data_IF_909132343101
#
_entry.id   IF_909132343101
#
_cell.length_a   1.000
_cell.length_b   1.000
_cell.length_c   1.000
_cell.angle_alpha   90.00
_cell.angle_beta   90.00
_cell.angle_gamma   90.00
#
_symmetry.space_group_name_H-M   'P 1'
#
loop_
_entity.id
_entity.type
_entity.pdbx_description
1 polymer ?
#
# COMPACT_ATOMS: atom_id res chain seq x y z
N UNK A 1 -44.84 46.51 -25.46
CA UNK A 1 -44.22 46.79 -26.68
C UNK A 1 -42.69 47.63 -27.24
N UNK A 2 -42.25 46.96 -27.93
CA UNK A 2 -40.52 47.48 -28.31
C UNK A 2 -40.52 48.69 -28.64
N UNK A 3 -38.72 49.27 -28.21
CA UNK A 3 -38.12 49.76 -29.67
C UNK A 3 -36.74 50.23 -28.42
N UNK A 4 -35.46 49.94 -29.29
CA UNK A 4 -34.49 50.16 -29.27
C UNK A 4 -34.01 51.03 -30.85
N UNK A 5 -33.08 51.61 -31.13
CA UNK A 5 -31.52 52.19 -29.99
C UNK A 5 -31.23 53.18 -30.81
N UNK A 6 -29.90 53.84 -30.55
CA UNK A 6 -29.39 54.79 -31.42
C UNK A 6 -27.72 54.94 -30.64
N UNK A 7 -26.58 54.66 -31.25
CA UNK A 7 -25.17 55.02 -31.01
C UNK A 7 -24.83 56.17 -31.83
N UNK A 8 -23.91 56.93 -31.48
CA UNK A 8 -22.99 57.81 -32.36
C UNK A 8 -21.83 57.81 -31.82
N UNK A 9 -20.81 58.04 -32.15
CA UNK A 9 -19.14 58.01 -31.93
C UNK A 9 -18.97 59.51 -32.27
N UNK A 10 -17.96 59.79 -31.23
CA UNK A 10 -17.26 60.65 -31.44
C UNK A 10 -15.94 60.80 -31.23
N UNK A 11 -14.89 60.70 -32.02
CA UNK A 11 -13.26 61.23 -31.85
C UNK A 11 -13.08 62.13 -31.43
N UNK A 12 -12.49 62.23 -30.61
CA UNK A 12 -11.58 63.86 -30.23
C UNK A 12 -10.07 63.71 -30.35
N UNK A 13 -8.98 64.73 -30.91
CA UNK A 13 -7.71 64.63 -30.41
C UNK A 13 -6.75 64.34 -29.59
N UNK A 14 -5.53 64.16 -29.09
CA UNK A 14 -4.29 64.16 -28.53
C UNK A 14 -4.32 64.96 -27.97
N UNK A 15 -3.41 65.52 -26.96
CA UNK A 15 -2.88 66.47 -26.69
C UNK A 15 -1.49 66.39 -26.34
N UNK A 16 -0.32 66.68 -27.18
CA UNK A 16 1.11 66.84 -27.05
C UNK A 16 1.99 66.58 -25.53
N UNK A 17 1.34 67.39 -24.35
CA UNK A 17 2.03 67.17 -23.39
C UNK A 17 1.74 66.69 -21.92
N UNK A 18 0.98 65.75 -22.56
CA UNK A 18 0.84 64.25 -21.13
C UNK A 18 2.21 63.65 -21.07
N UNK A 19 3.44 64.20 -21.70
CA UNK A 19 4.62 62.64 -21.31
C UNK A 19 5.26 63.45 -20.15
N UNK A 20 4.95 64.67 -19.21
CA UNK A 20 5.89 65.06 -18.05
C UNK A 20 5.42 64.55 -16.76
N UNK A 21 4.18 64.01 -16.56
CA UNK A 21 4.46 63.54 -15.60
C UNK A 21 4.42 62.18 -15.43
N UNK A 22 4.55 61.43 -16.46
CA UNK A 22 4.53 59.71 -16.19
C UNK A 22 5.85 59.69 -16.19
N UNK A 23 6.97 60.18 -16.29
CA UNK A 23 8.56 59.91 -16.07
C UNK A 23 9.28 60.38 -14.83
N UNK A 24 8.23 60.24 -13.57
CA UNK A 24 8.48 60.15 -12.52
C UNK A 24 8.10 59.00 -11.48
N UNK A 25 8.32 58.10 -12.32
CA UNK A 25 7.53 56.63 -11.35
C UNK A 25 8.33 55.54 -11.55
N UNK A 26 9.33 55.46 -12.43
CA UNK A 26 10.42 54.65 -12.98
C UNK A 26 12.28 55.15 -12.57
N UNK A 27 11.99 54.96 -11.19
CA UNK A 27 13.58 55.07 -10.60
C UNK A 27 13.42 54.90 -8.66
N UNK A 28 12.93 53.86 -8.43
CA UNK A 28 13.16 52.98 -7.18
C UNK A 28 13.21 51.96 -7.37
N UNK A 29 14.57 50.94 -7.35
CA UNK A 29 14.94 49.71 -7.62
C UNK A 29 14.55 49.25 -6.07
N UNK A 30 13.42 47.98 -6.50
CA UNK A 30 13.00 47.23 -5.12
C UNK A 30 13.51 45.81 -5.60
N UNK A 31 14.66 45.34 -5.18
CA UNK A 31 15.15 44.15 -5.69
C UNK A 31 14.67 43.48 -4.82
N UNK A 32 13.41 43.14 -4.87
CA UNK A 32 12.92 41.76 -4.19
C UNK A 32 13.41 40.30 -4.96
N UNK A 33 13.85 40.07 -4.24
CA UNK A 33 14.54 38.47 -4.71
C UNK A 33 14.06 37.85 -5.40
N UNK A 34 14.27 37.46 -6.53
CA UNK A 34 14.04 36.47 -7.49
C UNK A 34 13.92 35.08 -6.92
N UNK A 35 12.71 34.66 -6.62
CA UNK A 35 12.62 33.36 -6.13
C UNK A 35 13.26 32.31 -7.66
N UNK A 36 14.66 31.84 -6.93
CA UNK A 36 14.87 30.66 -8.01
C UNK A 36 13.77 29.88 -7.81
N UNK A 37 12.80 29.66 -8.73
CA UNK A 37 11.81 28.57 -8.90
C UNK A 37 12.49 27.62 -10.36
N UNK A 38 13.64 27.14 -9.12
CA UNK A 38 14.96 26.39 -9.87
C UNK A 38 14.15 24.57 -9.13
N UNK A 39 13.25 24.37 -8.13
CA UNK A 39 12.25 23.40 -8.01
C UNK A 39 11.59 23.24 -7.64
N UNK A 40 10.84 23.03 -8.96
CA UNK A 40 8.98 22.41 -9.23
C UNK A 40 9.33 21.21 -8.82
N UNK A 41 8.54 21.18 -7.72
CA UNK A 41 8.16 19.67 -6.79
C UNK A 41 7.18 18.82 -7.99
N UNK A 42 7.43 17.53 -8.10
CA UNK A 42 6.91 16.76 -9.23
C UNK A 42 5.91 16.10 -8.17
N UNK A 43 4.53 16.88 -8.12
CA UNK A 43 3.60 16.24 -7.58
C UNK A 43 3.03 15.08 -7.82
N UNK A 44 3.36 14.10 -9.44
CA UNK A 44 3.25 13.53 -9.84
C UNK A 44 3.92 12.05 -9.60
N UNK A 45 5.07 12.55 -8.60
CA UNK A 45 5.65 11.30 -8.03
C UNK A 45 5.49 11.12 -6.35
N UNK A 46 4.71 12.22 -6.06
CA UNK A 46 4.15 12.42 -4.90
C UNK A 46 5.06 13.32 -3.80
N UNK A 47 5.71 14.20 -4.69
CA UNK A 47 6.86 15.11 -3.43
C UNK A 47 5.77 16.24 -2.98
N UNK A 48 5.76 15.73 -1.52
CA UNK A 48 5.40 16.74 -0.86
C UNK A 48 6.25 17.21 0.81
N UNK A 49 6.52 18.04 0.98
CA UNK A 49 8.04 18.92 1.71
C UNK A 49 7.49 18.70 2.90
N UNK A 50 7.56 18.06 4.12
CA UNK A 50 6.93 18.54 5.57
C UNK A 50 7.69 19.74 6.07
N UNK A 51 7.07 20.64 6.10
CA UNK A 51 7.85 22.47 5.97
C UNK A 51 7.30 22.83 7.15
N UNK A 52 6.86 22.05 8.44
CA UNK A 52 6.15 22.52 9.82
C UNK A 52 7.48 21.62 10.72
N UNK A 53 8.30 22.53 10.95
CA UNK A 53 9.37 21.95 12.08
C UNK A 53 8.74 21.23 13.39
N UNK A 54 7.67 21.98 14.03
CA UNK A 54 7.43 20.80 15.55
C UNK A 54 6.96 19.71 14.69
N UNK A 55 6.22 19.31 13.48
CA UNK A 55 5.67 18.37 13.44
C UNK A 55 6.93 17.16 13.19
N UNK A 56 8.26 18.03 12.52
CA UNK A 56 9.07 17.33 12.19
C UNK A 56 10.03 16.72 13.59
N UNK A 57 9.99 17.62 14.21
CA UNK A 57 10.36 17.46 15.65
C UNK A 57 9.17 16.37 16.66
N UNK A 58 8.29 16.13 16.46
CA UNK A 58 7.17 15.18 17.58
C UNK A 58 7.61 13.98 16.68
N UNK A 59 7.80 13.80 15.39
CA UNK A 59 7.95 12.38 15.00
C UNK A 59 9.04 11.56 15.26
N UNK A 60 10.31 12.69 15.28
CA UNK A 60 12.11 12.58 16.00
C UNK A 60 11.39 11.86 17.18
N UNK A 61 11.18 13.04 18.37
CA UNK A 61 10.49 12.48 19.63
C UNK A 61 9.59 11.34 19.67
N UNK A 62 8.72 10.72 19.15
CA UNK A 62 8.37 9.64 19.65
C UNK A 62 8.99 9.07 18.76
N UNK A 63 9.89 8.89 17.99
CA UNK A 63 10.64 7.83 17.41
C UNK A 63 11.80 7.13 18.47
N UNK A 64 11.66 7.89 19.65
CA UNK A 64 12.23 7.34 20.79
C UNK A 64 13.89 6.60 20.47
N UNK A 65 14.45 7.86 20.02
CA UNK A 65 15.99 7.33 18.95
C UNK A 65 17.01 7.17 20.31
N UNK A 66 18.20 6.50 20.04
CA UNK A 66 19.40 6.28 20.57
C UNK A 66 20.20 6.86 20.44
N UNK A 67 21.14 7.14 21.52
CA UNK A 67 22.43 8.17 20.67
C UNK A 67 23.28 7.18 19.97
N UNK A 68 22.84 5.76 20.13
CA UNK A 68 23.54 4.84 19.38
C UNK A 68 22.98 4.50 17.72
N UNK A 69 21.60 4.70 17.66
CA UNK A 69 21.26 4.46 16.99
C UNK A 69 21.44 4.62 15.62
N UNK A 70 21.27 3.90 14.49
CA UNK A 70 21.51 4.42 12.54
C UNK A 70 20.30 4.03 12.58
N UNK A 71 20.01 5.33 11.64
CA UNK A 71 18.49 5.73 11.35
C UNK A 71 18.43 5.82 9.37
N UNK A 72 18.16 4.71 9.09
CA UNK A 72 17.48 5.30 7.31
C UNK A 72 16.28 5.88 7.38
N UNK A 73 16.53 6.86 6.26
CA UNK A 73 15.77 8.11 6.35
C UNK A 73 15.11 7.67 4.25
N UNK A 74 14.26 7.17 4.15
CA UNK A 74 13.60 7.30 2.59
C UNK A 74 12.86 8.74 2.69
N UNK A 75 13.35 9.37 1.70
CA UNK A 75 13.04 10.27 0.57
C UNK A 75 13.37 11.66 1.65
N UNK A 76 14.98 12.12 2.14
CA UNK A 76 15.23 13.12 2.89
C UNK A 76 14.56 14.38 2.10
N UNK A 77 14.17 14.39 0.82
CA UNK A 77 13.93 15.91 0.39
C UNK A 77 14.80 17.28 1.03
N UNK A 78 14.09 17.95 1.38
CA UNK A 78 15.36 19.17 1.86
C UNK A 78 15.83 19.00 3.10
N UNK A 79 16.08 17.93 3.48
CA UNK A 79 16.50 17.98 4.67
C UNK A 79 15.82 18.26 5.72
N UNK A 80 14.40 18.58 6.36
CA UNK A 80 14.18 19.24 7.54
C UNK A 80 13.86 18.20 8.57
N UNK A 81 13.96 16.99 7.91
CA UNK A 81 13.97 16.10 8.95
C UNK A 81 14.66 15.22 9.28
N UNK A 82 15.84 15.09 8.62
CA UNK A 82 17.21 14.58 8.51
C UNK A 82 18.36 15.43 9.17
N UNK A 83 17.62 16.89 9.16
CA UNK A 83 18.33 17.77 10.55
C UNK A 83 18.05 17.49 11.94
N UNK A 84 16.82 17.03 11.75
CA UNK A 84 16.35 17.12 13.64
C UNK A 84 16.82 15.58 13.72
N UNK A 85 17.12 14.18 12.88
CA UNK A 85 17.57 13.16 13.45
C UNK A 85 18.70 13.15 13.43
N UNK A 86 19.59 13.74 13.03
CA UNK A 86 21.12 14.11 12.93
C UNK A 86 21.55 14.64 14.60
N UNK A 87 20.56 15.37 15.21
CA UNK A 87 20.77 15.75 16.88
C UNK A 87 21.09 14.76 17.66
N UNK A 88 19.99 13.79 17.23
CA UNK A 88 19.83 12.81 18.52
C UNK A 88 20.36 11.57 17.61
N UNK A 89 20.83 10.88 16.83
CA UNK A 89 21.34 9.44 16.12
C UNK A 89 22.29 9.71 15.80
N UNK A 90 23.33 8.63 15.79
CA UNK A 90 24.61 8.12 15.69
C UNK A 90 24.75 8.72 13.80
N UNK A 91 24.48 8.03 13.12
CA UNK A 91 24.33 8.09 11.90
C UNK A 91 23.06 8.36 11.01
N UNK A 92 22.74 9.25 10.03
CA UNK A 92 21.99 8.75 9.48
C UNK A 92 21.96 8.22 7.70
N UNK A 93 21.54 7.26 6.85
CA UNK A 93 21.69 6.89 6.13
C UNK A 93 20.29 7.68 5.13
N UNK A 94 20.45 8.01 4.37
CA UNK A 94 19.23 8.91 3.33
C UNK A 94 19.48 8.49 2.23
N UNK A 95 18.33 7.63 1.84
CA UNK A 95 18.32 7.06 0.22
C UNK A 95 17.28 7.88 -0.40
N UNK A 96 17.63 8.54 -1.27
CA UNK A 96 17.18 9.73 -2.26
C UNK A 96 16.65 9.32 -3.90
N UNK A 97 15.53 9.43 -4.21
CA UNK A 97 15.57 9.14 -5.75
C UNK A 97 15.85 10.25 -6.63
N UNK A 98 15.16 11.55 -5.99
CA UNK A 98 15.58 12.87 -7.26
C UNK A 98 17.34 13.41 -7.05
N UNK A 99 18.44 13.32 -7.82
CA UNK A 99 19.45 13.67 -7.59
C UNK A 99 19.47 15.28 -7.57
N UNK A 100 18.26 15.83 -7.85
CA UNK A 100 18.05 17.42 -7.33
C UNK A 100 18.56 17.68 -6.41
N UNK A 101 17.00 16.69 -5.63
CA UNK A 101 16.96 16.66 -4.14
C UNK A 101 18.38 16.29 -3.19
N UNK A 102 18.70 15.28 -3.88
CA UNK A 102 20.00 14.25 -3.50
C UNK A 102 21.37 15.63 -2.95
N UNK A 103 21.45 16.83 -4.37
CA UNK A 103 22.16 17.62 -4.37
C UNK A 103 22.42 18.74 -3.65
N UNK A 104 20.44 19.06 -3.19
CA UNK A 104 20.28 20.32 -2.60
C UNK A 104 20.41 19.96 -0.89
N UNK A 105 20.52 18.54 -0.55
CA UNK A 105 20.63 17.72 0.97
C UNK A 105 21.91 18.06 0.89
N UNK A 106 23.30 17.61 -0.13
CA UNK A 106 24.28 17.55 0.04
C UNK A 106 25.11 19.26 0.12
N UNK A 107 24.54 19.72 -0.13
CA UNK A 107 24.74 21.26 -0.78
C UNK A 107 24.43 22.00 1.28
N UNK A 108 23.30 21.49 2.13
CA UNK A 108 22.66 21.88 3.09
C UNK A 108 24.17 21.12 4.30
N UNK A 109 24.34 20.07 4.12
CA UNK A 109 25.21 19.49 5.04
C UNK A 109 26.40 19.72 4.72
N UNK A 110 26.77 19.96 3.53
CA UNK A 110 28.40 20.48 3.74
C UNK A 110 28.77 21.35 4.37
N UNK A 111 30.08 20.83 5.08
CA UNK A 111 31.12 22.14 5.95
C UNK A 111 30.09 21.54 7.23
N UNK A 112 29.34 21.40 7.49
CA UNK A 112 28.60 20.94 9.10
C UNK A 112 29.23 20.18 9.75
N UNK A 113 29.36 19.84 10.89
CA UNK A 113 29.46 19.10 11.80
C UNK A 113 29.07 17.44 11.62
N UNK A 114 27.59 17.72 11.38
CA UNK A 114 27.08 16.81 11.14
C UNK A 114 27.13 15.64 9.59
N UNK A 115 28.23 16.84 8.98
CA UNK A 115 28.17 16.14 7.31
C UNK A 115 28.83 14.92 7.54
N UNK A 116 30.13 14.73 8.34
CA UNK A 116 30.27 13.13 8.29
C UNK A 116 29.59 12.17 9.11
N UNK A 117 27.89 12.35 9.48
CA UNK A 117 27.33 11.27 9.90
C UNK A 117 25.91 11.42 9.34
N UNK A 118 26.10 12.04 7.99
CA UNK A 118 25.14 11.59 6.74
C UNK A 118 26.05 10.90 5.95
N UNK A 119 24.96 9.68 5.14
CA UNK A 119 25.36 9.68 3.91
C UNK A 119 24.01 9.13 3.68
N UNK A 120 24.23 9.51 1.80
CA UNK A 120 23.07 9.91 0.81
C UNK A 120 24.01 8.74 -0.01
N UNK A 121 22.91 7.91 -0.36
CA UNK A 121 22.61 6.92 -1.41
C UNK A 121 21.36 7.39 -2.33
N UNK A 122 22.07 8.15 -3.85
CA UNK A 122 21.22 7.90 -4.83
C UNK A 122 20.67 6.89 -5.35
N UNK A 123 18.51 6.37 -5.36
CA UNK A 123 18.49 5.78 -6.11
C UNK A 123 17.32 5.44 -5.42
N UNK A 124 16.39 4.32 -5.92
CA UNK A 124 15.27 3.90 -5.85
C UNK A 124 15.62 2.70 -4.69
N UNK A 125 15.08 2.85 -3.41
CA UNK A 125 14.93 2.25 -2.62
C UNK A 125 14.21 0.93 -2.60
N UNK A 126 12.98 0.51 -3.45
CA UNK A 126 12.05 -0.49 -3.37
C UNK A 126 12.46 -1.31 -4.44
N UNK A 127 14.01 -0.84 -5.13
CA UNK A 127 14.91 -1.56 -6.58
C UNK A 127 16.09 -2.12 -5.36
N UNK A 128 16.27 -1.47 -4.45
CA UNK A 128 17.71 -2.08 -4.01
C UNK A 128 17.65 -3.20 -3.91
N UNK A 129 18.43 -4.05 -4.29
CA UNK A 129 18.44 -5.68 -3.99
C UNK A 129 18.31 -5.85 -2.04
N UNK A 130 19.28 -5.05 -1.40
CA UNK A 130 19.90 -4.60 -0.03
C UNK A 130 19.91 -3.49 0.48
N UNK A 131 19.00 -3.62 1.66
CA UNK A 131 19.30 -1.86 2.23
C UNK A 131 20.33 -2.46 3.19
N UNK A 132 21.35 -1.10 3.43
CA UNK A 132 22.39 -1.21 4.60
C UNK A 132 21.58 -1.71 5.63
N UNK A 133 22.77 -2.06 7.16
CA UNK A 133 21.82 -2.18 8.28
C UNK A 133 21.36 -0.80 9.05
N UNK A 134 20.45 -0.99 9.64
CA UNK A 134 19.85 0.61 10.31
C UNK A 134 19.00 0.09 11.69
N UNK A 135 19.15 0.63 12.67
CA UNK A 135 18.26 0.39 14.14
C UNK A 135 16.82 0.80 13.65
N UNK A 136 16.66 1.94 13.38
CA UNK A 136 15.73 2.51 12.96
C UNK A 136 14.94 3.10 11.69
N UNK A 137 14.41 3.12 10.84
CA UNK A 137 13.31 4.07 10.16
C UNK A 137 12.75 5.23 10.58
N UNK A 138 13.09 5.61 9.56
CA UNK A 138 12.09 7.32 9.79
C UNK A 138 11.59 7.87 8.41
N UNK A 139 10.74 7.72 7.87
CA UNK A 139 10.25 8.49 6.51
C UNK A 139 9.05 9.38 6.48
N UNK A 140 9.11 10.28 5.77
CA UNK A 140 7.84 10.90 5.14
C UNK A 140 7.51 10.41 3.48
N UNK A 141 7.21 8.71 4.11
CA UNK A 141 6.93 8.24 2.48
C UNK A 141 6.45 8.85 1.41
N UNK A 142 6.97 8.66 0.07
CA UNK A 142 5.74 9.01 -1.14
C UNK A 142 5.24 8.14 -1.03
N UNK A 143 3.68 8.74 -1.36
CA UNK A 143 2.63 7.70 -1.43
C UNK A 143 2.20 6.45 -2.05
N UNK A 144 3.01 6.63 -3.61
CA UNK A 144 2.77 5.62 -4.07
C UNK A 144 4.13 4.54 -3.92
N UNK A 145 4.55 4.46 -3.02
CA UNK A 145 5.68 3.59 -2.05
C UNK A 145 4.88 3.15 -1.22
N UNK A 146 4.08 2.89 -0.57
CA UNK A 146 3.81 3.09 0.95
C UNK A 146 3.92 1.34 1.16
N UNK A 147 3.09 0.90 0.06
CA UNK A 147 3.27 -0.64 0.37
C UNK A 147 4.08 -1.40 0.40
N UNK A 148 4.59 -1.14 -1.12
CA UNK A 148 6.40 -1.86 -1.33
C UNK A 148 7.50 -1.60 -0.17
N UNK A 149 7.29 -0.04 0.47
CA UNK A 149 8.30 -0.24 1.54
C UNK A 149 7.81 -0.76 2.61
N UNK A 150 6.49 -0.70 3.00
CA UNK A 150 6.20 -1.25 4.26
C UNK A 150 6.88 -3.05 4.27
N UNK A 151 6.40 -3.35 3.30
CA UNK A 151 6.47 -4.88 3.51
C UNK A 151 8.35 -4.96 2.77
N UNK A 152 9.10 -3.95 2.82
CA UNK A 152 10.92 -4.27 2.47
C UNK A 152 11.01 -4.41 3.65
N UNK A 153 10.58 -3.16 4.58
CA UNK A 153 10.89 -2.93 5.86
C UNK A 153 10.70 -4.35 6.40
N UNK A 154 9.12 -4.82 6.30
CA UNK A 154 9.39 -6.29 7.26
C UNK A 154 10.20 -7.17 6.60
N UNK A 155 10.58 -7.42 5.48
CA UNK A 155 11.58 -8.26 5.04
C UNK A 155 13.09 -8.38 5.51
N UNK A 156 13.21 -7.58 5.82
CA UNK A 156 14.59 -7.00 6.45
C UNK A 156 15.23 -7.54 7.18
N UNK A 157 16.31 -8.09 7.01
CA UNK A 157 17.16 -8.88 8.29
C UNK A 157 18.85 -8.40 7.69
N UNK A 158 19.10 -7.72 9.44
CA UNK A 158 18.58 -8.01 11.02
C UNK A 158 17.12 -7.19 10.61
N UNK A 159 15.89 -7.39 11.24
CA UNK A 159 14.88 -6.49 11.80
C UNK A 159 15.33 -5.67 12.35
N UNK A 160 14.53 -3.93 12.02
CA UNK A 160 15.02 -2.89 12.84
C UNK A 160 14.35 -3.21 13.89
N UNK A 161 14.80 -2.51 14.91
CA UNK A 161 13.58 -2.18 16.37
C UNK A 161 12.68 -1.36 15.90
N UNK A 162 12.26 -0.34 14.96
CA UNK A 162 10.98 0.51 15.09
C UNK A 162 11.21 1.02 13.88
N UNK A 163 10.16 1.22 12.86
CA UNK A 163 10.10 2.32 11.87
C UNK A 163 8.31 3.21 11.91
N UNK A 164 9.05 4.71 11.86
CA UNK A 164 8.03 5.44 12.45
C UNK A 164 7.79 6.50 10.84
N UNK A 165 6.85 5.53 9.94
CA UNK A 165 6.41 6.11 8.80
C UNK A 165 5.21 7.12 8.72
N UNK A 166 5.63 7.93 8.08
CA UNK A 166 4.30 8.64 7.48
C UNK A 166 3.76 8.36 6.51
N UNK A 167 2.34 8.38 6.20
CA UNK A 167 1.23 7.63 5.07
C UNK A 167 0.04 8.76 5.14
N UNK A 168 -0.40 8.45 3.64
CA UNK A 168 -1.71 8.56 3.64
C UNK A 168 -2.77 8.22 4.85
N UNK A 169 -3.81 9.16 5.48
CA UNK A 169 -4.17 8.99 6.10
C UNK A 169 -4.94 7.12 5.97
N UNK A 170 -5.73 7.33 4.90
CA UNK A 170 -6.69 6.06 4.41
C UNK A 170 -5.49 4.78 4.86
N UNK A 171 -4.63 5.16 3.79
CA UNK A 171 -3.40 3.55 3.97
C UNK A 171 -3.24 3.59 5.55
N UNK A 172 -2.70 4.18 6.31
CA UNK A 172 -2.27 4.33 7.55
C UNK A 172 -3.75 3.57 8.52
N UNK A 173 -4.84 4.24 8.61
CA UNK A 173 -5.88 3.64 9.01
C UNK A 173 -6.19 1.74 8.22
N UNK A 174 -5.87 1.78 7.14
CA UNK A 174 -6.17 0.25 6.76
C UNK A 174 -4.70 -0.43 7.84
N UNK A 175 -3.44 -0.23 7.83
CA UNK A 175 -2.60 -0.83 8.33
C UNK A 175 -3.10 -1.67 9.85
N UNK A 176 -3.62 -0.44 10.82
CA UNK A 176 -4.09 -0.64 11.96
C UNK A 176 -5.53 -0.79 12.42
N UNK A 177 -6.38 -1.00 11.56
CA UNK A 177 -8.17 -1.58 11.45
C UNK A 177 -7.77 -3.11 11.69
N UNK A 178 -8.76 -2.97 12.63
CA UNK A 178 -9.27 -4.37 13.46
C UNK A 178 -9.92 -5.21 12.76
N UNK A 179 -10.23 -6.60 12.63
CA UNK A 179 -11.40 -7.22 12.65
C UNK A 179 -13.00 -6.51 12.82
N UNK A 180 -13.35 -6.08 11.64
CA UNK A 180 -14.67 -5.89 12.23
C UNK A 180 -14.73 -4.40 11.63
N UNK A 181 -13.51 -3.51 11.65
CA UNK A 181 -13.64 -2.30 11.15
C UNK A 181 -13.93 -2.24 9.62
N UNK A 182 -14.00 -1.21 9.11
CA UNK A 182 -14.67 -0.81 7.93
C UNK A 182 -12.95 -0.72 6.88
N UNK A 183 -12.34 -0.77 7.58
CA UNK A 183 -10.78 -0.47 6.40
C UNK A 183 -10.24 -1.63 6.54
N UNK A 184 -10.69 -2.38 6.90
CA UNK A 184 -10.23 -3.88 7.82
C UNK A 184 -9.72 -4.59 6.51
N UNK A 185 -8.89 -4.97 5.75
CA UNK A 185 -8.10 -5.69 4.51
C UNK A 185 -7.08 -6.59 4.76
N UNK A 186 -6.72 -7.23 3.23
CA UNK A 186 -5.84 -8.07 3.20
C UNK A 186 -4.78 -7.58 4.30
N UNK A 187 -4.32 -6.07 3.24
CA UNK A 187 -3.30 -5.22 4.23
C UNK A 187 -3.31 -5.24 5.79
N UNK A 188 -4.32 -5.53 6.53
CA UNK A 188 -4.23 -5.20 7.94
C UNK A 188 -4.00 -6.15 8.40
N UNK A 189 -4.44 -7.38 7.76
CA UNK A 189 -3.74 -8.54 8.56
C UNK A 189 -2.59 -9.06 8.66
N UNK A 190 -2.23 -8.87 7.13
CA UNK A 190 -0.74 -8.90 6.20
C UNK A 190 -0.16 -8.16 7.28
N UNK A 191 0.09 -6.76 7.55
CA UNK A 191 0.90 -5.91 7.98
C UNK A 191 1.32 -6.32 9.74
N UNK A 192 -0.08 -6.94 10.74
CA UNK A 192 0.20 -6.96 11.79
C UNK A 192 0.09 -8.11 12.03
N UNK A 193 0.26 -9.53 11.07
CA UNK A 193 0.96 -10.63 11.53
C UNK A 193 2.35 -10.46 11.66
N UNK A 194 3.31 -9.65 10.68
CA UNK A 194 4.13 -9.66 10.96
C UNK A 194 5.10 -8.27 11.40
N UNK A 195 4.62 -7.47 12.56
CA UNK A 195 4.60 -6.21 12.85
C UNK A 195 3.28 -5.80 13.92
N UNK A 196 4.10 -5.35 14.98
CA UNK A 196 2.90 -4.37 15.64
C UNK A 196 3.09 -3.03 15.44
N UNK A 197 1.59 -3.04 15.48
CA UNK A 197 1.65 -1.49 14.53
C UNK A 197 0.48 -0.65 14.89
N UNK A 198 1.40 0.51 15.35
CA UNK A 198 0.30 1.60 16.24
C UNK A 198 0.23 2.75 15.60
N UNK A 199 -1.18 3.75 16.01
CA UNK A 199 -0.93 5.06 15.47
C UNK A 199 -0.50 6.04 16.31
N UNK A 200 0.36 7.01 15.66
CA UNK A 200 1.41 7.95 16.73
C UNK A 200 1.21 9.57 16.40
N UNK A 201 0.64 9.77 15.46
CA UNK A 201 -0.33 11.22 15.44
C UNK A 201 -0.69 11.81 14.02
N UNK A 202 -2.02 12.52 14.01
CA UNK A 202 -2.32 12.88 12.70
C UNK A 202 -1.49 14.01 12.35
N UNK A 203 -1.37 14.34 11.29
CA UNK A 203 -0.66 15.57 10.39
C UNK A 203 -1.36 16.08 9.33
N UNK A 204 -1.74 17.67 9.49
CA UNK A 204 -2.35 18.61 8.73
C UNK A 204 -2.08 18.46 7.06
N UNK A 205 -2.72 18.64 6.61
CA UNK A 205 -2.41 19.24 5.13
C UNK A 205 -1.06 20.21 4.64
N UNK A 206 -1.78 21.53 5.13
CA UNK A 206 -1.02 22.36 5.65
C UNK A 206 0.09 22.55 6.19
N UNK A 207 0.67 21.33 6.44
CA UNK A 207 2.54 21.10 7.06
C UNK A 207 3.02 21.00 6.07
N UNK A 208 2.64 20.78 5.04
CA UNK A 208 3.79 20.67 4.15
C UNK A 208 3.07 21.23 2.37
N UNK A 209 4.38 21.58 2.01
CA UNK A 209 4.70 22.62 0.85
C UNK A 209 5.46 21.46 -0.43
N UNK A 210 4.52 21.43 -1.84
CA UNK A 210 3.03 21.97 -2.02
C UNK A 210 2.72 21.19 -1.00
N UNK A 211 0.89 21.24 -0.33
CA UNK A 211 0.28 20.26 0.10
C UNK A 211 -0.93 19.33 -0.57
N UNK A 212 -0.62 18.28 0.09
CA UNK A 212 -1.20 17.14 -0.48
C UNK A 212 -3.09 17.15 -0.40
N UNK A 213 -3.49 16.45 -0.95
CA UNK A 213 -4.97 16.63 -1.12
C UNK A 213 -5.79 15.91 -0.25
N UNK A 214 -5.10 14.85 0.74
CA UNK A 214 -5.73 14.37 2.10
C UNK A 214 -4.74 14.42 3.00
N UNK A 215 -5.21 14.30 4.01
CA UNK A 215 -4.39 14.63 5.48
C UNK A 215 -3.70 13.10 5.38
N UNK A 216 -2.54 12.76 6.62
CA UNK A 216 -1.75 12.07 6.65
C UNK A 216 -1.59 11.80 8.51
N UNK A 217 -1.16 10.32 8.25
CA UNK A 217 -1.06 10.35 9.66
C UNK A 217 0.57 9.29 9.70
N UNK A 218 1.09 9.26 11.20
CA UNK A 218 2.29 8.70 11.08
C UNK A 218 2.09 7.45 12.31
N UNK A 219 2.80 6.80 11.76
CA UNK A 219 2.57 5.32 12.48
C UNK A 219 3.91 4.64 12.56
N UNK A 220 3.93 4.15 13.75
CA UNK A 220 4.88 3.05 14.52
C UNK A 220 4.31 1.77 13.91
N UNK A 221 5.61 1.10 13.07
CA UNK A 221 5.79 -0.49 12.96
C UNK A 221 7.09 -0.74 13.44
N UNK A 222 6.60 -1.72 14.61
CA UNK A 222 7.90 -2.61 14.99
C UNK A 222 7.79 -3.96 14.67
N UNK A 223 8.69 -4.63 14.13
CA UNK A 223 8.68 -5.85 13.09
C UNK A 223 8.86 -7.26 14.72
N UNK A 224 8.05 -7.96 14.55
CA UNK A 224 7.67 -8.84 15.48
C UNK A 224 9.15 -10.14 15.90
N UNK A 225 10.00 -9.62 17.07
CA UNK A 225 11.28 -11.04 17.26
C UNK A 225 11.30 -11.48 18.12
N UNK A 226 11.40 -13.31 17.74
CA UNK A 226 11.39 -13.73 16.71
C UNK A 226 10.12 -13.67 15.44
N UNK A 227 10.77 -13.43 14.13
CA UNK A 227 10.27 -13.30 12.88
C UNK A 227 9.07 -14.63 13.07
N UNK A 228 7.39 -14.54 12.88
CA UNK A 228 6.75 -16.00 13.04
C UNK A 228 7.24 -16.75 12.19
N UNK A 229 7.30 -18.02 11.92
CA UNK A 229 7.71 -19.01 11.25
C UNK A 229 6.91 -19.67 10.40
N UNK A 230 6.20 -18.78 9.48
CA UNK A 230 5.12 -19.42 8.19
C UNK A 230 5.59 -18.69 7.02
N UNK A 231 5.56 -19.40 5.70
CA UNK A 231 5.60 -18.99 4.54
C UNK A 231 4.82 -17.38 4.46
N UNK A 232 5.17 -16.66 3.56
CA UNK A 232 4.81 -15.50 3.78
C UNK A 232 4.21 -15.73 2.29
N UNK A 233 4.25 -16.39 1.42
CA UNK A 233 3.81 -17.41 -0.14
C UNK A 233 2.87 -17.83 0.36
N UNK A 234 2.10 -18.67 1.35
CA UNK A 234 1.10 -19.29 1.31
C UNK A 234 0.73 -18.67 2.30
N UNK A 235 0.75 -17.50 3.43
CA UNK A 235 -0.42 -16.66 3.84
C UNK A 235 -0.58 -15.99 2.92
N UNK A 236 0.02 -15.00 2.26
CA UNK A 236 -0.41 -13.95 1.38
C UNK A 236 -1.54 -15.12 0.08
N UNK A 237 -1.09 -15.96 -0.28
CA UNK A 237 -2.36 -16.49 -0.76
C UNK A 237 -3.47 -17.09 -0.33
N UNK A 238 -3.21 -17.61 1.02
CA UNK A 238 -5.06 -17.73 1.95
C UNK A 238 -5.30 -16.41 2.06
N UNK A 239 -4.81 -15.87 2.18
CA UNK A 239 -5.53 -14.34 2.23
C UNK A 239 -6.09 -13.37 0.82
N UNK A 240 -5.45 -13.65 0.25
CA UNK A 240 -6.04 -13.15 -1.35
C UNK A 240 -7.32 -13.85 -1.73
N UNK A 241 -6.97 -15.49 -1.30
CA UNK A 241 -8.38 -15.69 -1.60
C UNK A 241 -9.82 -15.43 -0.55
N UNK A 242 -9.67 -15.12 0.74
CA UNK A 242 -10.47 -14.81 1.78
C UNK A 242 -10.94 -13.18 1.81
N UNK A 243 -9.96 -12.11 1.17
CA UNK A 243 -10.18 -11.05 0.99
C UNK A 243 -10.65 -10.59 -0.65
N UNK A 244 -10.82 -11.41 -1.63
CA UNK A 244 -11.59 -11.17 -2.68
C UNK A 244 -13.15 -10.23 -2.45
N UNK A 245 -13.99 -11.25 -1.72
CA UNK A 245 -15.07 -10.55 -1.08
C UNK A 245 -15.37 -10.36 0.50
N UNK A 246 -14.47 -9.67 1.02
CA UNK A 246 -14.26 -10.05 2.47
C UNK A 246 -15.73 -9.52 3.26
N UNK A 247 -16.53 -9.01 2.67
CA UNK A 247 -18.00 -9.19 3.35
C UNK A 247 -18.49 -10.57 2.98
N UNK A 248 -18.28 -11.71 2.31
CA UNK A 248 -19.06 -12.97 1.73
C UNK A 248 -18.43 -13.69 3.16
N UNK A 249 -19.11 -14.70 3.02
CA UNK A 249 -18.31 -16.41 3.83
C UNK A 249 -17.50 -16.59 3.99
N UNK A 250 -16.82 -17.37 3.79
CA UNK A 250 -15.65 -18.33 3.70
C UNK A 250 -15.57 -19.39 2.93
N UNK A 251 -16.88 -20.28 3.42
CA UNK A 251 -17.88 -20.91 2.26
C UNK A 251 -17.76 -20.14 0.89
N UNK A 252 -18.70 -19.05 1.10
CA UNK A 252 -18.69 -18.62 -0.80
C UNK A 252 -17.15 -18.65 -1.28
N UNK A 253 -16.19 -17.56 -0.29
CA UNK A 253 -14.91 -17.33 -0.93
C UNK A 253 -13.84 -18.79 -1.44
N UNK A 254 -14.45 -20.10 -0.69
CA UNK A 254 -13.38 -21.15 -1.47
C UNK A 254 -14.07 -21.95 -2.15
N UNK A 255 -15.72 -22.52 -1.98
CA UNK A 255 -16.26 -23.01 -2.49
C UNK A 255 -17.62 -22.32 -3.74
N UNK A 256 -17.74 -21.19 -3.70
CA UNK A 256 -18.94 -20.00 -4.89
C UNK A 256 -17.73 -19.50 -5.83
N UNK A 257 -16.16 -20.22 -6.05
CA UNK A 257 -15.54 -19.67 -7.35
C UNK A 257 -15.04 -20.17 -7.72
N UNK A 258 -14.78 -20.71 -8.79
CA UNK A 258 -14.32 -22.19 -9.81
C UNK A 258 -12.73 -21.70 -10.15
N UNK A 259 -12.60 -20.38 -10.18
CA UNK A 259 -10.90 -20.32 -10.29
C UNK A 259 -10.51 -20.61 -9.30
N UNK A 260 -10.90 -20.07 -7.94
CA UNK A 260 -9.85 -20.52 -6.49
C UNK A 260 -10.41 -22.51 -6.70
N UNK A 261 -11.28 -22.94 -6.65
CA UNK A 261 -11.20 -24.73 -6.53
C UNK A 261 -10.33 -24.98 -7.80
N UNK A 262 -9.98 -24.44 -9.02
CA UNK A 262 -8.84 -25.00 -9.88
C UNK A 262 -7.58 -24.24 -9.36
N UNK A 263 -7.41 -23.86 -8.69
CA UNK A 263 -6.06 -23.04 -8.19
C UNK A 263 -5.79 -24.34 -7.31
N UNK A 264 -6.53 -24.54 -5.90
CA UNK A 264 -6.38 -25.34 -5.08
C UNK A 264 -6.29 -27.10 -5.82
N UNK A 265 -6.74 -27.47 -6.52
CA UNK A 265 -7.01 -28.48 -7.17
C UNK A 265 -5.44 -28.87 -8.12
N UNK A 266 -4.93 -27.80 -8.75
CA UNK A 266 -3.59 -27.58 -9.49
C UNK A 266 -2.30 -27.73 -8.38
N UNK A 267 -2.37 -27.09 -6.98
CA UNK A 267 -1.87 -26.86 -5.85
C UNK A 267 -1.67 -28.31 -5.11
N UNK A 268 -2.43 -29.27 -5.19
CA UNK A 268 -2.69 -30.18 -4.61
C UNK A 268 -2.33 -31.29 -5.12
N UNK A 269 -2.60 -31.31 -6.51
CA UNK A 269 -2.11 -32.42 -7.76
C UNK A 269 -0.25 -32.11 -7.52
N UNK A 270 0.30 -31.23 -7.40
CA UNK A 270 1.85 -30.70 -7.48
C UNK A 270 2.25 -31.65 -5.46
N UNK A 271 1.60 -31.06 -4.93
CA UNK A 271 1.80 -31.68 -3.61
C UNK A 271 1.51 -33.34 -3.17
N UNK A 272 0.36 -33.84 -4.06
CA UNK A 272 0.29 -35.51 -4.03
C UNK A 272 1.62 -36.17 -5.06
N UNK A 273 2.24 -35.49 -6.43
CA UNK A 273 3.21 -35.73 -6.54
C UNK A 273 4.77 -36.02 -5.72
N UNK A 274 5.01 -34.76 -5.21
CA UNK A 274 5.87 -34.50 -4.64
C UNK A 274 5.80 -35.47 -3.12
N UNK A 275 4.53 -36.11 -2.54
CA UNK A 275 4.63 -36.92 -1.31
C UNK A 275 4.08 -38.24 -1.93
N UNK A 276 4.08 -38.80 -3.12
CA UNK A 276 3.87 -39.77 -3.87
C UNK A 276 2.49 -40.61 -3.30
N UNK A 277 1.36 -39.52 -3.70
CA UNK A 277 0.00 -39.91 -3.36
C UNK A 277 -0.63 -40.27 -4.73
N UNK A 278 -1.20 -41.28 -4.85
CA UNK A 278 -1.65 -41.74 -6.11
C UNK A 278 -3.03 -41.16 -6.65
N UNK A 279 -3.17 -40.02 -7.06
CA UNK A 279 -4.51 -39.55 -7.77
C UNK A 279 -5.10 -40.58 -8.80
N UNK A 280 -6.76 -40.65 -8.45
CA UNK A 280 -7.74 -41.40 -9.54
C UNK A 280 -7.87 -39.98 -10.79
N UNK A 281 -7.41 -39.96 -11.22
CA UNK A 281 -7.86 -38.90 -12.51
C UNK A 281 -9.10 -39.56 -13.15
N UNK A 282 -9.67 -40.57 -12.92
CA UNK A 282 -11.41 -41.07 -13.39
C UNK A 282 -12.45 -40.21 -12.86
N UNK A 283 -13.26 -39.97 -13.96
CA UNK A 283 -15.12 -38.87 -14.15
C UNK A 283 -15.61 -39.33 -12.84
N UNK A 284 -16.15 -38.60 -12.27
CA UNK A 284 -17.02 -38.96 -11.41
C UNK A 284 -18.37 -39.82 -11.65
N UNK A 285 -18.16 -41.22 -11.38
CA UNK A 285 -19.26 -42.24 -11.44
C UNK A 285 -21.14 -41.75 -11.44
N UNK A 286 -20.82 -40.79 -10.51
CA UNK A 286 -22.21 -40.62 -10.19
C UNK A 286 -22.24 -38.84 -10.63
N UNK A 287 -23.52 -39.10 -11.49
CA UNK A 287 -24.08 -37.04 -11.88
C UNK A 287 -24.19 -36.40 -10.43
N UNK A 288 -23.94 -36.26 -9.25
CA UNK A 288 -24.46 -35.16 -8.50
C UNK A 288 -24.54 -33.68 -9.30
N UNK A 289 -25.79 -33.75 -9.52
CA UNK A 289 -26.21 -32.38 -9.65
C UNK A 289 -26.22 -31.69 -8.15
N UNK A 290 -24.87 -30.76 -8.06
CA UNK A 290 -24.28 -29.77 -7.65
C UNK A 290 -24.92 -28.67 -7.96
N UNK A 291 -26.18 -27.99 -8.24
CA UNK A 291 -27.01 -27.23 -8.19
C UNK A 291 -26.02 -26.15 -7.13
N UNK A 292 -25.03 -25.52 -7.73
CA UNK A 292 -24.90 -24.45 -7.40
C UNK A 292 -25.87 -23.03 -7.32
N UNK A 293 -26.99 -22.96 -6.65
CA UNK A 293 -27.62 -22.14 -5.99
C UNK A 293 -26.68 -20.80 -6.71
N UNK A 294 -26.78 -20.37 -7.80
CA UNK A 294 -26.53 -18.94 -8.32
C UNK A 294 -27.14 -17.82 -6.80
N UNK A 295 -27.67 -17.51 -5.65
CA UNK A 295 -28.08 -16.68 -4.99
C UNK A 295 -27.75 -15.72 -6.07
N UNK A 296 -28.97 -15.54 -6.39
CA UNK A 296 -29.01 -13.97 -7.24
C UNK A 296 -29.13 -12.90 -6.14
N UNK A 297 -27.67 -12.72 -5.92
CA UNK A 297 -27.82 -11.69 -4.83
C UNK A 297 -27.08 -10.67 -5.88
N UNK A 298 -27.37 -9.03 -5.66
CA UNK A 298 -27.37 -8.17 -6.30
C UNK A 298 -25.93 -8.10 -6.68
N UNK A 299 -24.88 -7.55 -7.58
CA UNK A 299 -23.55 -7.33 -7.85
C UNK A 299 -22.80 -6.12 -6.91
N UNK A 300 -23.13 -6.45 -5.66
CA UNK A 300 -22.93 -5.28 -4.33
C UNK A 300 -21.40 -5.50 -4.94
N UNK A 301 -21.04 -3.94 -5.50
CA UNK A 301 -19.68 -4.23 -6.41
C UNK A 301 -18.37 -5.14 -5.17
N UNK A 302 -17.68 -5.13 -6.20
CA UNK A 302 -16.23 -5.88 -5.61
C UNK A 302 -15.77 -5.02 -4.62
N UNK A 303 -15.47 -4.81 -3.28
CA UNK A 303 -15.03 -3.81 -2.26
C UNK A 303 -13.46 -3.36 -3.27
N UNK A 304 -13.51 -2.76 -4.40
CA UNK A 304 -12.79 -2.31 -5.29
C UNK A 304 -11.60 -1.27 -4.71
N UNK A 305 -11.03 -2.09 -3.60
CA UNK A 305 -9.73 -1.01 -3.10
C UNK A 305 -8.80 -1.74 -3.59
N UNK A 306 -8.53 -2.42 -4.26
CA UNK A 306 -7.33 -2.71 -5.31
C UNK A 306 -7.31 -3.08 -6.71
N UNK A 307 -8.06 -2.56 -7.32
CA UNK A 307 -7.89 -3.60 -8.74
C UNK A 307 -6.65 -4.29 -8.99
N UNK A 308 -5.60 -3.48 -9.23
CA UNK A 308 -4.29 -3.98 -8.97
C UNK A 308 -4.03 -4.80 -8.64
N UNK A 309 -4.34 -5.28 -7.43
CA UNK A 309 -3.91 -6.60 -6.67
C UNK A 309 -5.26 -7.77 -6.13
N UNK A 310 -5.64 -7.90 -7.64
CA UNK A 310 -7.27 -9.01 -8.36
C UNK A 310 -5.82 -10.20 -8.63
N UNK A 311 -5.97 -11.25 -7.71
CA UNK A 311 -4.81 -12.26 -8.54
C UNK A 311 -5.25 -12.28 -9.78
N UNK A 312 -4.30 -12.38 -10.69
CA UNK A 312 -4.39 -12.79 -12.01
C UNK A 312 -5.62 -13.75 -12.67
N UNK A 313 -5.68 -14.46 -11.53
CA UNK A 313 -7.01 -15.88 -11.96
C UNK A 313 -8.31 -15.45 -11.81
N UNK A 314 -8.46 -14.22 -10.80
CA UNK A 314 -9.66 -13.63 -11.06
C UNK A 314 -10.25 -12.78 -12.12
N UNK A 315 -9.14 -12.04 -12.65
CA UNK A 315 -8.93 -11.19 -14.07
C UNK A 315 -9.59 -12.05 -15.36
N UNK A 316 -8.57 -13.18 -15.38
CA UNK A 316 -8.56 -13.72 -15.96
C UNK A 316 -10.81 -14.66 -16.02
N UNK A 317 -11.26 -14.86 -14.62
CA UNK A 317 -12.27 -15.34 -14.55
C UNK A 317 -13.24 -13.91 -15.09
N UNK A 318 -12.99 -12.64 -14.48
CA UNK A 318 -13.88 -11.54 -15.10
C UNK A 318 -13.88 -12.21 -16.64
N UNK A 319 -12.46 -12.12 -17.53
CA UNK A 319 -12.93 -11.66 -18.70
C UNK A 319 -13.15 -13.27 -19.74
N UNK A 320 -13.95 -13.86 -18.73
CA UNK A 320 -14.06 -15.44 -19.08
C UNK A 320 -16.03 -15.16 -18.68
N UNK A 321 -15.87 -14.93 -17.73
CA UNK A 321 -17.74 -13.93 -17.91
C UNK A 321 -18.27 -13.36 -18.54
N UNK A 322 -17.50 -12.21 -18.82
CA UNK A 322 -17.58 -11.01 -19.96
C UNK A 322 -17.83 -11.77 -21.60
N UNK A 323 -16.84 -13.25 -21.49
CA UNK A 323 -16.88 -13.62 -22.54
C UNK A 323 -17.94 -14.85 -22.99
N UNK A 324 -18.53 -15.18 -21.94
CA UNK A 324 -19.50 -16.15 -21.37
C UNK A 324 -21.28 -15.81 -21.66
N UNK A 325 -21.37 -14.57 -21.26
CA UNK A 325 -22.16 -13.82 -21.22
C UNK A 325 -22.86 -13.81 -23.23
N UNK A 326 -21.88 -13.95 -23.88
CA UNK A 326 -22.51 -14.24 -25.08
C UNK A 326 -22.62 -15.62 -26.15
N UNK A 327 -22.78 -16.57 -25.33
CA UNK A 327 -22.60 -18.25 -25.53
C UNK A 327 -23.21 -19.16 -24.24
N UNK A 328 -23.99 -20.22 -24.66
CA UNK A 328 -24.23 -21.52 -24.02
C UNK A 328 -23.29 -21.84 -22.97
N UNK A 329 -23.47 -21.81 -21.88
CA UNK A 329 -22.20 -22.52 -20.90
C UNK A 329 -22.56 -24.01 -20.58
N UNK A 330 -21.43 -24.81 -21.43
CA UNK A 330 -21.19 -26.04 -21.30
C UNK A 330 -20.11 -26.13 -19.89
N UNK A 331 -21.11 -26.85 -19.42
CA UNK A 331 -20.82 -27.30 -17.41
C UNK A 331 -19.82 -28.26 -17.84
N UNK A 332 -18.65 -28.09 -17.61
CA UNK A 332 -17.51 -28.62 -17.53
C UNK A 332 -17.63 -30.45 -16.88
N UNK A 333 -18.05 -31.57 -17.37
CA UNK A 333 -17.66 -32.41 -16.17
C UNK A 333 -16.53 -32.52 -15.33
N UNK A 334 -16.94 -32.42 -13.85
CA UNK A 334 -16.02 -32.59 -12.70
C UNK A 334 -15.07 -33.51 -12.30
N UNK A 335 -14.13 -33.60 -12.41
CA UNK A 335 -13.24 -34.95 -12.37
C UNK A 335 -13.12 -35.35 -10.78
N UNK A 336 -12.65 -37.03 -10.10
CA UNK A 336 -12.67 -37.37 -9.05
C UNK A 336 -11.78 -36.39 -8.33
N UNK A 337 -10.25 -35.95 -8.59
CA UNK A 337 -9.66 -35.02 -7.81
C UNK A 337 -10.11 -33.91 -7.19
N UNK A 338 -10.94 -33.27 -8.75
CA UNK A 338 -11.43 -32.27 -8.07
C UNK A 338 -12.70 -31.95 -6.92
N UNK A 339 -13.46 -32.85 -6.91
CA UNK A 339 -14.22 -33.48 -5.98
C UNK A 339 -13.91 -33.71 -4.76
N UNK A 340 -12.77 -34.56 -4.58
CA UNK A 340 -12.03 -34.58 -3.55
C UNK A 340 -11.30 -33.61 -2.95
N UNK A 341 -10.80 -32.53 -3.41
CA UNK A 341 -10.50 -31.11 -3.21
C UNK A 341 -11.65 -30.48 -2.35
N UNK A 342 -12.54 -30.57 -2.96
CA UNK A 342 -13.80 -30.22 -2.41
C UNK A 342 -14.12 -30.35 -1.01
N UNK A 343 -14.36 -31.84 -1.00
CA UNK A 343 -14.40 -32.71 0.09
C UNK A 343 -13.49 -32.09 1.43
N UNK A 344 -12.63 -32.40 0.72
CA UNK A 344 -11.26 -31.84 1.80
C UNK A 344 -11.88 -29.97 2.38
N UNK A 345 -11.81 -29.01 1.72
CA UNK A 345 -12.07 -27.85 1.75
C UNK A 345 -13.07 -27.66 2.81
N UNK A 346 -14.45 -28.34 2.25
CA UNK A 346 -15.45 -28.51 3.06
C UNK A 346 -15.38 -28.91 4.56
N UNK A 347 -14.39 -30.26 4.95
CA UNK A 347 -14.20 -30.66 5.78
C UNK A 347 -13.41 -29.91 6.87
N UNK A 348 -12.22 -29.16 6.01
CA UNK A 348 -11.33 -27.86 6.78
C UNK A 348 -12.47 -26.38 7.51
N UNK A 349 -13.16 -25.98 6.56
CA UNK A 349 -13.96 -25.16 6.97
C UNK A 349 -14.98 -25.66 8.08
N UNK A 350 -15.52 -26.58 8.16
CA UNK A 350 -16.79 -26.76 8.80
C UNK A 350 -16.21 -27.77 9.84
N UNK A 351 -15.36 -29.04 10.15
CA UNK A 351 -15.35 -29.96 11.08
C UNK A 351 -13.70 -29.43 11.68
N UNK A 352 -12.89 -28.72 11.37
CA UNK A 352 -11.72 -28.34 11.27
C UNK A 352 -11.36 -26.93 12.35
N UNK A 353 -12.25 -26.26 11.69
CA UNK A 353 -11.57 -24.43 11.97
C UNK A 353 -12.93 -24.12 12.53
N UNK A 354 -14.58 -24.66 12.29
CA UNK A 354 -15.34 -23.88 12.28
C UNK A 354 -15.54 -22.73 11.72
N UNK A 355 -15.40 -22.33 10.54
CA UNK A 355 -14.77 -20.69 10.30
C UNK A 355 -15.89 -20.96 8.70
N UNK A 356 -16.98 -22.08 8.48
CA UNK A 356 -17.84 -21.72 7.26
C UNK A 356 -18.47 -20.80 6.81
N UNK A 357 -19.19 -20.32 8.58
CA UNK A 357 -20.04 -19.10 7.75
C UNK A 357 -19.55 -17.69 8.48
N UNK A 358 -18.08 -17.99 8.63
CA UNK A 358 -17.26 -16.49 9.22
C UNK A 358 -17.03 -15.90 8.07
N UNK A 359 -16.66 -13.79 8.20
CA UNK A 359 -16.71 -13.43 7.08
C UNK A 359 -15.48 -12.87 7.10
N UNK A 360 -14.44 -12.75 6.21
CA UNK A 360 -13.17 -12.80 6.32
C UNK A 360 -12.83 -11.70 7.20
N UNK A 361 -13.84 -10.30 6.61
CA UNK A 361 -13.66 -9.04 7.92
C UNK A 361 -13.63 -8.96 9.07
N UNK A 362 -14.07 -10.19 9.98
CA UNK A 362 -14.82 -10.61 10.81
C UNK A 362 -13.45 -11.44 11.91
N UNK A 363 -12.20 -12.01 10.77
CA UNK A 363 -11.58 -13.00 11.38
C UNK A 363 -10.35 -12.08 11.54
N UNK A 364 -9.54 -12.98 13.01
CA UNK A 364 -8.38 -12.39 13.63
C UNK A 364 -7.27 -12.87 12.40
N UNK A 365 -5.92 -12.82 13.11
CA UNK A 365 -4.74 -13.70 12.29
C UNK A 365 -4.81 -14.84 12.79
N UNK A 366 -5.38 -15.44 14.31
CA UNK A 366 -5.57 -16.37 14.67
C UNK A 366 -6.22 -17.04 14.15
N UNK A 367 -7.51 -16.68 13.87
CA UNK A 367 -8.57 -17.30 12.91
C UNK A 367 -7.96 -17.72 11.84
N UNK A 368 -6.73 -17.00 10.67
CA UNK A 368 -5.97 -17.37 9.44
C UNK A 368 -5.35 -18.41 9.64
N UNK A 369 -4.40 -18.37 10.58
CA UNK A 369 -3.53 -19.22 10.93
C UNK A 369 -4.23 -20.04 10.86
N UNK A 370 -5.17 -20.68 11.91
CA UNK A 370 -5.97 -22.25 12.19
C UNK A 370 -5.98 -22.91 10.54
N UNK A 371 -6.58 -21.81 10.08
CA UNK A 371 -7.00 -21.89 8.46
C UNK A 371 -6.23 -22.74 7.58
N UNK A 372 -4.92 -21.84 7.56
CA UNK A 372 -3.67 -22.13 7.11
C UNK A 372 -3.27 -23.58 7.43
N UNK A 373 -2.89 -23.48 8.85
CA UNK A 373 -2.52 -25.04 9.28
C UNK A 373 -3.48 -26.31 9.02
N UNK A 374 -4.35 -25.77 8.96
CA UNK A 374 -5.50 -27.32 8.42
C UNK A 374 -6.02 -27.13 7.40
N UNK A 375 -5.28 -26.65 6.41
CA UNK A 375 -5.49 -26.41 4.99
C UNK A 375 -4.00 -27.23 4.59
N UNK A 376 -2.82 -27.05 4.98
CA UNK A 376 -1.65 -27.78 5.06
C UNK A 376 -1.44 -29.31 5.76
N UNK A 377 -2.56 -29.64 6.76
CA UNK A 377 -2.67 -30.84 7.20
C UNK A 377 -3.52 -31.57 5.73
N UNK A 378 -4.15 -31.11 5.12
CA UNK A 378 -5.12 -32.21 4.17
C UNK A 378 -4.15 -32.01 2.85
N UNK A 379 -2.98 -31.21 2.85
CA UNK A 379 -1.97 -31.04 1.75
C UNK A 379 -2.51 -30.06 1.08
N UNK A 380 -3.19 -28.92 1.16
CA UNK A 380 -4.09 -28.06 0.16
C UNK A 380 -3.17 -26.48 0.94
N UNK A 381 -2.12 -26.10 -0.64
CA UNK A 381 -1.44 -25.31 -0.60
C UNK A 381 -1.48 -24.46 -0.98
N UNK A 382 -1.22 -22.75 -0.79
CA UNK A 382 -1.59 -21.56 -1.86
C UNK A 382 -0.67 -21.02 -2.33
N UNK A 383 0.44 -21.59 -2.47
CA UNK A 383 1.69 -21.79 -3.35
C UNK A 383 2.43 -22.26 -3.97
#
# INVERSE_FOLDING_TARGET
>A
MAKTPRKSNGVAKHDPYAGAAARKKAATGDSAPRKNNIFKMNTDIGQHILKNPGVAQAIVDKADLKQSDIVLEVGPGTGNLTTRILEKAKRVIAVEQDPRMAAELTKRFQGTPSAKRLELILGDVIKQPQLPYFDVCISNTPYQISSPLTFKLLATSPAPRTCVLMFQREFAMRLFARPGDKLYSRLSVNAQMWARISHVMKVGKNNFNPPPQVESNVVRIEPKNPRPQISYEEWDGLLRVCFVRKNRTLRSAFLGTESVMSLLEANFRTWAAQNDVVLDDGPVEEMVEVVMEEEGEEDVGMDLDDEDDLPDFFKEERDRKEKKANGNSNRKKKGKVAELVRSKVQKVLAKDTGLVERRARMCDEGDFLKLLYAFNQEGIHFS
#
